data_IF_744285261503
#
_entry.id   IF_744285261503
#
_cell.length_a   1.000
_cell.length_b   1.000
_cell.length_c   1.000
_cell.angle_alpha   90.00
_cell.angle_beta   90.00
_cell.angle_gamma   90.00
#
_symmetry.space_group_name_H-M   'P 1'
#
loop_
_entity.id
_entity.type
_entity.pdbx_description
1 polymer ?
#
# COMPACT_ATOMS: atom_id res chain seq x y z
N UNK A 1 -6.87 10.87 21.53
CA UNK A 1 -5.83 9.32 21.64
C UNK A 1 -7.25 8.32 22.49
N UNK A 2 -7.06 8.98 23.80
CA UNK A 2 -7.81 7.90 24.72
C UNK A 2 -9.50 7.43 24.11
N UNK A 3 -10.09 8.12 23.33
CA UNK A 3 -11.55 7.88 22.78
C UNK A 3 -11.09 6.75 21.87
N UNK A 4 -10.39 7.17 21.12
CA UNK A 4 -9.86 6.27 19.56
C UNK A 4 -9.48 4.88 20.24
N UNK A 5 -8.93 4.80 21.27
CA UNK A 5 -8.15 3.66 21.48
C UNK A 5 -9.65 2.81 22.71
N UNK A 6 -10.44 3.26 22.87
CA UNK A 6 -11.66 3.05 23.78
C UNK A 6 -12.92 2.15 22.33
N UNK A 7 -12.97 3.16 21.92
CA UNK A 7 -14.12 2.46 20.43
C UNK A 7 -13.04 1.54 19.63
N UNK A 8 -11.92 1.24 19.71
CA UNK A 8 -11.35 0.44 18.61
C UNK A 8 -10.92 -1.06 19.42
N UNK A 9 -11.01 -0.95 20.96
CA UNK A 9 -11.28 -2.33 21.78
C UNK A 9 -12.60 -2.75 22.36
N UNK A 10 -13.30 -1.59 21.96
CA UNK A 10 -14.91 -1.93 21.92
C UNK A 10 -15.39 -2.59 21.25
N UNK A 11 -14.87 -2.40 19.42
CA UNK A 11 -15.00 -3.15 18.44
C UNK A 11 -14.37 -4.50 18.70
N UNK A 12 -13.67 -4.21 18.74
CA UNK A 12 -12.70 -5.74 18.84
C UNK A 12 -13.00 -6.61 19.79
N UNK A 13 -13.72 -6.31 21.05
CA UNK A 13 -14.06 -7.08 21.90
C UNK A 13 -15.88 -7.51 21.44
N UNK A 14 -16.70 -7.09 20.75
CA UNK A 14 -18.12 -7.16 20.11
C UNK A 14 -17.60 -8.12 19.01
N UNK A 15 -16.51 -7.97 18.08
CA UNK A 15 -16.03 -9.01 16.71
C UNK A 15 -15.71 -10.50 17.61
N UNK A 16 -14.92 -10.62 18.92
CA UNK A 16 -14.73 -11.53 19.70
C UNK A 16 -15.87 -12.10 20.43
N UNK A 17 -16.33 -11.37 21.56
CA UNK A 17 -17.38 -11.93 21.98
C UNK A 17 -18.94 -12.51 21.41
N UNK A 18 -19.84 -11.78 19.94
CA UNK A 18 -20.18 -12.16 19.00
C UNK A 18 -20.28 -12.75 18.09
N UNK A 19 -19.49 -12.77 17.26
CA UNK A 19 -18.64 -13.48 15.48
C UNK A 19 -17.22 -14.52 16.11
N UNK A 20 -16.97 -14.59 16.95
CA UNK A 20 -16.09 -15.84 17.57
C UNK A 20 -16.24 -16.54 18.85
N UNK A 21 -16.86 -15.80 19.89
CA UNK A 21 -17.16 -17.09 20.64
C UNK A 21 -18.85 -17.45 20.94
N UNK A 22 -19.46 -16.40 20.61
CA UNK A 22 -20.75 -16.81 20.18
C UNK A 22 -20.79 -17.86 19.27
N UNK A 23 -20.48 -17.74 18.37
CA UNK A 23 -20.62 -18.41 16.94
C UNK A 23 -19.89 -19.95 16.68
N UNK A 24 -18.70 -19.39 17.55
CA UNK A 24 -17.94 -21.24 17.37
C UNK A 24 -17.63 -21.63 18.63
N UNK A 25 -17.87 -21.27 19.76
CA UNK A 25 -17.92 -21.64 21.22
C UNK A 25 -18.87 -21.96 22.13
N UNK A 26 -19.81 -21.25 22.10
CA UNK A 26 -21.19 -21.15 22.69
C UNK A 26 -22.27 -20.49 21.91
N UNK A 27 -23.25 -21.48 21.23
CA UNK A 27 -23.96 -20.38 20.55
C UNK A 27 -25.71 -20.13 21.46
N UNK A 28 -25.91 -20.42 22.44
CA UNK A 28 -26.82 -19.98 23.72
C UNK A 28 -25.70 -19.73 24.32
N UNK A 29 -25.08 -18.92 24.29
CA UNK A 29 -24.73 -17.71 25.44
C UNK A 29 -25.47 -16.80 25.78
N UNK A 30 -25.56 -16.64 27.19
CA UNK A 30 -26.11 -15.38 27.59
C UNK A 30 -25.47 -14.11 27.26
N UNK A 31 -26.24 -12.64 27.63
CA UNK A 31 -25.51 -11.69 27.37
C UNK A 31 -24.72 -11.28 28.42
N UNK A 32 -24.77 -12.05 29.54
CA UNK A 32 -23.62 -11.59 30.34
C UNK A 32 -22.33 -12.71 30.44
N UNK A 33 -22.26 -13.72 29.79
CA UNK A 33 -21.42 -14.25 29.52
C UNK A 33 -20.80 -14.00 28.48
N UNK A 34 -21.41 -12.70 27.04
CA UNK A 34 -20.90 -11.86 26.29
C UNK A 34 -20.44 -10.66 26.82
N UNK A 35 -20.70 -10.17 27.52
CA UNK A 35 -20.11 -9.40 28.24
C UNK A 35 -18.82 -9.20 29.25
N UNK A 36 -19.22 -10.28 29.59
CA UNK A 36 -17.63 -11.19 30.25
C UNK A 36 -16.41 -11.52 29.36
N UNK A 37 -16.54 -12.06 27.93
CA UNK A 37 -16.15 -12.64 27.08
C UNK A 37 -15.54 -11.08 26.79
N UNK A 38 -16.45 -9.96 26.30
CA UNK A 38 -15.82 -8.82 25.79
C UNK A 38 -14.79 -8.22 26.73
N UNK A 39 -15.30 -8.34 28.14
CA UNK A 39 -14.10 -7.20 29.42
C UNK A 39 -12.87 -7.99 29.04
N UNK A 40 -12.99 -9.80 29.24
CA UNK A 40 -11.59 -10.66 29.18
C UNK A 40 -10.90 -10.04 27.89
N UNK A 41 -11.54 -10.35 26.33
CA UNK A 41 -10.84 -9.72 25.91
C UNK A 41 -9.94 -8.34 25.52
N UNK A 42 -10.68 -7.26 25.95
CA UNK A 42 -10.11 -6.16 26.14
C UNK A 42 -8.94 -6.58 27.36
N UNK A 43 -8.91 -6.95 28.23
CA UNK A 43 -7.58 -6.84 29.23
C UNK A 43 -6.87 -7.69 28.27
N UNK A 44 -6.78 -9.18 27.72
CA UNK A 44 -5.82 -9.72 26.54
C UNK A 44 -5.44 -8.98 25.67
N UNK A 45 -6.38 -7.47 24.82
CA UNK A 45 -5.39 -6.98 23.94
C UNK A 45 -4.71 -5.82 24.60
N UNK A 46 -4.61 -5.71 26.05
CA UNK A 46 -4.41 -4.56 26.22
C UNK A 46 -3.12 -5.34 26.97
N UNK A 47 -2.98 -6.33 27.53
CA UNK A 47 -1.56 -6.98 28.24
C UNK A 47 -0.45 -7.14 26.49
N UNK A 48 -1.80 -7.84 25.33
CA UNK A 48 -0.80 -7.85 24.21
C UNK A 48 -0.26 -7.03 23.52
N UNK A 49 -1.18 -5.50 23.92
CA UNK A 49 -0.42 -4.55 23.17
C UNK A 49 1.03 -3.92 23.85
N UNK A 50 0.71 -4.21 25.02
CA UNK A 50 2.00 -3.72 26.29
C UNK A 50 2.68 -5.06 26.13
N UNK A 51 3.26 -5.77 25.71
CA UNK A 51 3.98 -6.82 25.36
C UNK A 51 4.66 -6.49 24.17
N UNK A 52 3.66 -5.99 23.21
CA UNK A 52 4.46 -5.30 21.73
C UNK A 52 5.27 -4.45 22.02
N UNK A 53 4.70 -3.89 22.49
CA UNK A 53 5.27 -2.16 23.08
C UNK A 53 6.75 -2.78 23.90
N UNK A 54 6.70 -3.61 24.67
CA UNK A 54 8.31 -3.94 25.34
C UNK A 54 9.11 -4.71 24.73
N UNK A 55 8.34 -5.32 24.25
CA UNK A 55 9.77 -6.77 23.37
C UNK A 55 10.05 -7.02 21.60
N UNK A 56 8.96 -5.56 20.71
CA UNK A 56 8.73 -5.93 19.43
C UNK A 56 8.87 -4.40 19.15
N UNK A 57 8.87 -3.29 19.74
CA UNK A 57 9.42 -2.16 19.82
C UNK A 57 10.72 -1.73 20.23
N UNK A 58 12.04 -1.04 19.03
CA UNK A 58 13.25 -0.66 19.74
C UNK A 58 12.70 0.62 19.73
N UNK A 59 12.95 0.90 21.23
CA UNK A 59 12.90 2.72 21.72
C UNK A 59 14.06 3.03 21.29
N UNK A 60 15.67 2.57 20.88
CA UNK A 60 16.88 2.88 20.84
C UNK A 60 16.73 3.23 18.84
N UNK A 61 15.81 2.87 18.32
CA UNK A 61 15.90 3.17 16.87
C UNK A 61 15.46 4.52 16.52
N UNK A 62 16.48 4.92 15.70
CA UNK A 62 16.77 6.14 14.73
C UNK A 62 15.21 6.13 14.16
N UNK A 63 14.53 5.30 13.67
CA UNK A 63 13.17 5.66 12.96
C UNK A 63 12.12 6.34 14.05
N UNK A 64 11.31 7.50 13.45
CA UNK A 64 10.24 7.73 14.02
C UNK A 64 9.20 6.86 14.09
N UNK A 65 8.93 6.79 15.74
CA UNK A 65 7.48 6.15 16.46
C UNK A 65 6.58 5.64 15.25
N UNK A 66 5.91 6.75 14.65
CA UNK A 66 4.81 6.23 13.63
C UNK A 66 5.45 5.92 12.79
N UNK A 67 6.22 5.73 11.98
CA UNK A 67 6.76 4.97 11.13
C UNK A 67 6.89 3.27 11.08
N UNK A 68 7.24 2.94 12.26
CA UNK A 68 7.33 1.81 12.97
C UNK A 68 5.94 0.69 13.11
N UNK A 69 5.33 1.72 13.94
CA UNK A 69 4.20 1.44 14.15
C UNK A 69 3.56 0.99 12.32
N UNK A 70 3.78 1.93 11.46
CA UNK A 70 3.65 1.91 9.85
C UNK A 70 3.51 0.73 9.52
N UNK A 71 5.42 0.01 9.43
CA UNK A 71 5.72 -0.75 9.14
C UNK A 71 5.05 -1.86 9.70
N UNK A 72 4.95 -2.15 11.14
CA UNK A 72 4.63 -3.67 11.45
C UNK A 72 2.44 -3.95 11.02
N UNK A 73 2.19 -2.66 10.79
CA UNK A 73 1.03 -2.63 9.73
C UNK A 73 0.83 -3.07 8.71
N UNK A 74 1.97 -2.71 7.89
CA UNK A 74 2.16 -3.15 6.18
C UNK A 74 2.41 -4.83 6.40
N UNK A 75 2.18 -5.60 7.48
CA UNK A 75 2.38 -6.70 7.36
C UNK A 75 0.88 -7.29 7.07
N UNK A 76 -0.18 -6.60 7.79
CA UNK A 76 -1.13 -7.36 7.86
C UNK A 76 -2.04 -6.86 6.79
N UNK A 77 -1.88 -5.47 6.45
CA UNK A 77 -2.93 -4.62 5.73
C UNK A 77 -2.75 -4.92 4.16
N UNK A 78 -2.33 -5.46 3.44
CA UNK A 78 -2.03 -6.07 2.02
C UNK A 78 -2.86 -6.54 1.51
N UNK A 79 -2.94 -7.99 2.55
CA UNK A 79 -3.70 -9.50 2.02
C UNK A 79 -5.21 -8.79 2.93
N UNK A 80 -5.69 -8.23 3.37
CA UNK A 80 -6.79 -7.57 4.29
C UNK A 80 -7.44 -6.76 3.27
N UNK A 81 -6.66 -5.86 2.65
CA UNK A 81 -7.30 -4.84 1.26
C UNK A 81 -7.57 -5.17 0.40
N UNK A 82 -6.93 -6.66 -0.08
CA UNK A 82 -7.44 -7.39 -1.50
C UNK A 82 -8.18 -8.24 -1.65
N UNK A 83 -8.70 -9.29 0.42
CA UNK A 83 -9.68 -9.78 0.80
C UNK A 83 -11.00 -8.52 0.50
N UNK A 84 -10.91 -7.27 0.86
CA UNK A 84 -12.09 -6.46 1.02
C UNK A 84 -12.33 -5.94 -0.44
N UNK A 85 -11.30 -5.43 -1.23
CA UNK A 85 -11.46 -5.13 -2.66
C UNK A 85 -11.97 -6.31 -3.29
N UNK A 86 -11.66 -7.24 -3.81
CA UNK A 86 -11.60 -8.49 -4.51
C UNK A 86 -13.22 -8.58 -4.11
N UNK A 87 -12.90 -8.96 -2.83
CA UNK A 87 -14.20 -9.01 -1.85
C UNK A 87 -15.65 -8.68 -2.27
N UNK A 88 -15.68 -7.47 -2.59
CA UNK A 88 -16.86 -6.88 -2.58
C UNK A 88 -17.14 -6.15 -4.28
N UNK A 89 -15.70 -6.02 -5.21
CA UNK A 89 -16.05 -5.88 -6.52
C UNK A 89 -16.19 -6.60 -7.45
N UNK A 90 -15.38 -8.14 -6.93
CA UNK A 90 -15.15 -9.17 -7.94
C UNK A 90 -16.71 -10.50 -7.57
N UNK A 91 -17.48 -10.21 -9.19
CA UNK A 91 -18.38 -11.58 -8.71
C UNK A 91 -17.70 -13.40 -7.99
N UNK A 92 -16.73 -13.73 -8.39
CA UNK A 92 -16.18 -14.46 -8.11
C UNK A 92 -15.24 -14.96 -6.79
N UNK A 93 -15.12 -13.59 -6.14
CA UNK A 93 -14.47 -14.04 -5.15
C UNK A 93 -15.03 -15.03 -4.05
N UNK A 94 -14.64 -15.75 -3.28
CA UNK A 94 -15.25 -16.54 -2.52
C UNK A 94 -14.75 -16.55 -1.17
N UNK A 95 -15.05 -17.25 -0.82
CA UNK A 95 -14.90 -16.51 0.85
C UNK A 95 -13.08 -17.58 1.61
N UNK A 96 -13.32 -18.83 1.36
CA UNK A 96 -12.07 -19.42 1.23
C UNK A 96 -10.87 -18.23 0.76
N UNK A 97 -11.03 -17.79 -0.24
CA UNK A 97 -9.73 -16.95 -1.42
C UNK A 97 -9.70 -16.19 -0.29
N UNK A 98 -11.05 -15.03 0.12
CA UNK A 98 -10.22 -13.80 1.00
C UNK A 98 -9.48 -14.95 2.22
N UNK A 99 -10.41 -15.38 2.98
CA UNK A 99 -9.67 -15.87 4.25
C UNK A 99 -8.22 -16.35 3.94
N UNK A 100 -7.99 -17.45 2.79
CA UNK A 100 -6.20 -17.50 2.74
C UNK A 100 -5.63 -16.45 2.28
N UNK A 101 -6.02 -15.40 1.31
CA UNK A 101 -5.23 -14.22 1.20
C UNK A 101 -5.19 -13.43 2.26
N UNK A 102 -5.62 -13.29 3.31
CA UNK A 102 -5.63 -12.57 4.84
C UNK A 102 -4.07 -13.09 5.05
N UNK A 103 -4.29 -14.68 5.14
CA UNK A 103 -2.92 -15.36 6.06
C UNK A 103 -1.89 -14.86 4.80
N UNK A 104 -2.17 -15.46 3.78
CA UNK A 104 -0.71 -15.57 2.78
C UNK A 104 -0.32 -13.82 2.47
N UNK A 105 -1.22 -13.04 2.50
CA UNK A 105 -0.53 -11.72 2.60
C UNK A 105 0.22 -10.88 3.58
N UNK A 106 -0.21 -11.68 4.70
CA UNK A 106 1.45 -11.97 6.39
C UNK A 106 2.84 -12.54 5.83
N UNK A 107 2.48 -13.86 5.35
CA UNK A 107 4.09 -14.77 4.60
C UNK A 107 4.24 -14.10 3.83
N UNK A 108 3.73 -13.38 2.54
CA UNK A 108 4.12 -12.74 1.45
C UNK A 108 4.88 -11.35 2.25
N UNK A 109 4.11 -10.99 2.67
CA UNK A 109 5.00 -9.46 3.28
C UNK A 109 6.29 -9.74 3.94
N UNK A 110 6.28 -10.89 4.49
CA UNK A 110 8.05 -11.16 5.61
C UNK A 110 8.97 -12.13 4.69
N UNK A 111 8.08 -12.41 3.55
CA UNK A 111 9.37 -13.54 2.82
C UNK A 111 9.56 -12.01 1.92
N UNK A 112 8.84 -11.26 1.18
CA UNK A 112 9.38 -10.22 0.40
C UNK A 112 10.58 -8.96 1.25
N UNK A 113 10.36 -8.97 2.28
CA UNK A 113 11.25 -8.26 3.03
C UNK A 113 12.62 -9.02 3.39
N UNK A 114 12.34 -10.56 3.76
CA UNK A 114 13.61 -11.26 3.60
C UNK A 114 14.04 -11.86 2.23
N UNK A 115 13.71 -11.39 1.00
CA UNK A 115 14.35 -11.87 0.15
C UNK A 115 14.50 -10.73 -0.77
N UNK A 116 13.85 -9.97 -0.43
CA UNK A 116 14.50 -8.27 -1.29
C UNK A 116 15.40 -7.32 -0.54
N UNK A 117 14.95 -7.04 0.84
CA UNK A 117 16.44 -6.39 1.78
C UNK A 117 17.67 -7.22 1.63
N UNK A 118 18.33 -6.24 1.08
CA UNK A 118 19.96 -6.35 1.02
C UNK A 118 20.51 -5.93 2.39
N UNK A 119 21.63 -7.14 3.20
CA UNK A 119 22.51 -6.27 4.44
C UNK A 119 23.36 -5.24 3.62
N UNK A 120 22.97 -4.48 2.36
CA UNK A 120 24.03 -3.71 1.78
C UNK A 120 23.86 -2.33 2.67
N UNK A 121 24.60 -1.42 2.85
CA UNK A 121 24.59 0.01 3.50
C UNK A 121 24.61 0.84 2.59
N UNK A 122 23.21 1.15 2.35
CA UNK A 122 23.13 2.54 1.59
C UNK A 122 23.88 3.45 0.87
N UNK A 123 25.03 3.91 1.36
CA UNK A 123 26.22 4.48 0.61
C UNK A 123 27.30 3.86 -0.31
N UNK A 124 26.87 2.64 0.09
CA UNK A 124 27.90 1.95 -0.56
C UNK A 124 27.54 1.70 -1.79
N UNK A 125 25.76 0.97 -1.32
CA UNK A 125 24.99 1.04 -2.96
C UNK A 125 24.94 2.40 -3.87
N UNK A 126 24.84 3.67 -3.21
CA UNK A 126 25.09 4.87 -4.05
C UNK A 126 26.42 5.30 -5.10
N UNK A 127 27.13 4.36 -3.78
CA UNK A 127 28.56 4.46 -4.77
C UNK A 127 28.55 3.29 -6.33
N UNK A 128 28.16 2.11 -5.66
CA UNK A 128 28.29 1.53 -6.64
C UNK A 128 27.24 1.54 -7.91
N UNK A 129 26.72 2.78 -7.68
CA UNK A 129 25.04 2.58 -8.79
C UNK A 129 26.03 4.09 -9.58
N UNK A 130 27.37 4.67 -9.10
CA UNK A 130 28.04 6.04 -9.95
C UNK A 130 27.17 7.53 -9.26
N UNK A 131 26.35 7.09 -8.09
CA UNK A 131 25.37 8.20 -7.45
C UNK A 131 25.50 8.90 -6.33
N UNK A 132 26.59 8.59 -6.03
CA UNK A 132 27.90 9.15 -4.99
C UNK A 132 29.38 8.85 -5.04
N UNK A 133 30.14 10.31 -4.56
CA UNK A 133 31.35 9.88 -4.72
C UNK A 133 32.16 8.94 -3.87
N UNK A 134 33.16 8.85 -3.96
CA UNK A 134 34.07 7.81 -3.02
C UNK A 134 34.78 8.85 -1.87
N UNK A 135 34.76 9.46 -2.00
CA UNK A 135 35.18 10.80 -1.13
C UNK A 135 34.03 11.49 -0.13
N UNK A 136 32.56 10.62 -0.38
CA UNK A 136 31.43 11.16 0.54
C UNK A 136 31.53 9.88 1.59
N UNK A 137 32.00 8.61 0.83
CA UNK A 137 32.39 7.69 2.18
C UNK A 137 33.43 7.87 3.00
N UNK A 138 35.25 8.13 2.61
CA UNK A 138 35.70 9.16 3.21
C UNK A 138 35.88 9.82 4.44
N UNK A 139 34.92 10.78 4.11
CA UNK A 139 34.08 11.72 4.74
C UNK A 139 33.35 11.06 6.10
N UNK A 140 33.13 9.70 6.42
CA UNK A 140 32.71 9.53 8.14
C UNK A 140 31.36 9.30 7.53
N UNK A 141 30.47 9.19 6.77
CA UNK A 141 28.92 9.12 6.67
C UNK A 141 28.78 7.52 6.26
N UNK A 142 29.24 6.78 7.34
CA UNK A 142 28.34 5.64 8.42
C UNK A 142 28.42 4.22 6.47
N UNK A 143 29.38 3.56 6.98
CA UNK A 143 29.21 1.91 7.14
C UNK A 143 29.35 1.33 8.36
N UNK A 144 27.70 0.65 8.34
CA UNK A 144 27.96 0.14 10.08
C UNK A 144 28.86 -1.05 10.12
N UNK A 145 29.36 -1.13 11.12
CA UNK A 145 31.05 -1.92 11.64
C UNK A 145 30.37 -3.34 11.86
N UNK A 146 30.00 -4.13 10.91
CA UNK A 146 29.41 -5.47 10.82
C UNK A 146 29.63 -5.67 9.33
N UNK A 147 29.49 -4.79 8.16
CA UNK A 147 29.50 -4.79 7.06
C UNK A 147 30.94 -4.83 6.08
N UNK A 148 32.08 -4.59 6.82
CA UNK A 148 33.11 -4.65 6.23
C UNK A 148 34.27 -4.99 7.46
N UNK A 149 34.13 -6.10 7.01
CA UNK A 149 35.44 -7.35 8.48
C UNK A 149 36.66 -6.49 7.21
N UNK A 150 36.76 -5.70 6.55
CA UNK A 150 38.23 -5.52 5.65
C UNK A 150 38.31 -4.17 6.26
N UNK A 151 39.24 -4.11 5.76
CA UNK A 151 40.12 -2.24 6.22
C UNK A 151 39.72 -1.03 5.10
N UNK A 152 38.48 -1.26 4.73
CA UNK A 152 37.97 -0.52 3.79
C UNK A 152 38.30 1.23 3.91
N UNK A 153 38.58 1.35 4.96
CA UNK A 153 38.66 2.70 5.71
C UNK A 153 40.16 3.02 5.08
N UNK A 154 41.14 2.12 4.50
CA UNK A 154 42.68 2.03 4.80
C UNK A 154 42.67 1.44 3.02
N UNK A 155 42.06 1.43 2.08
CA UNK A 155 42.03 0.72 1.04
C UNK A 155 42.64 2.52 0.09
N UNK A 156 43.34 1.82 -1.13
CA UNK A 156 43.56 3.12 -1.83
C UNK A 156 42.45 3.41 -2.89
N UNK A 157 42.30 4.35 -3.63
CA UNK A 157 41.18 4.62 -4.76
C UNK A 157 40.75 3.56 -5.48
N UNK A 158 42.17 3.05 -6.22
CA UNK A 158 42.03 1.66 -7.29
C UNK A 158 41.80 0.48 -6.96
N UNK A 159 42.03 0.38 -5.18
CA UNK A 159 41.64 -0.92 -4.82
C UNK A 159 39.75 -1.12 -4.26
N UNK A 160 39.35 0.28 -3.53
CA UNK A 160 37.95 0.41 -3.52
C UNK A 160 37.35 0.22 -4.75
N UNK A 161 37.49 1.22 -5.82
CA UNK A 161 37.14 0.72 -6.90
C UNK A 161 36.84 -0.55 -7.67
N UNK A 162 37.63 -1.81 -7.76
CA UNK A 162 38.21 -3.01 -7.91
C UNK A 162 37.07 -3.56 -7.24
N UNK A 163 37.13 -3.29 -5.22
CA UNK A 163 36.43 -3.95 -4.71
C UNK A 163 35.22 -3.68 -5.24
N UNK A 164 34.12 -2.35 -5.38
CA UNK A 164 32.44 -2.15 -5.71
C UNK A 164 32.57 -3.04 -6.87
N UNK A 165 33.14 -2.98 -7.84
CA UNK A 165 33.01 -3.59 -9.33
C UNK A 165 33.46 -5.30 -9.50
N UNK A 166 34.11 -5.60 -8.22
CA UNK A 166 34.03 -7.44 -8.54
C UNK A 166 33.36 -7.95 -7.24
N UNK A 167 33.06 -6.87 -5.97
CA UNK A 167 31.99 -7.85 -5.21
C UNK A 167 30.87 -7.15 -4.50
N UNK A 168 30.83 -6.16 -5.01
CA UNK A 168 29.39 -5.09 -4.82
C UNK A 168 28.16 -4.77 -5.97
N UNK A 169 28.89 -4.57 -7.19
CA UNK A 169 27.91 -4.40 -8.50
C UNK A 169 27.58 -5.40 -8.98
N UNK A 170 27.71 -6.65 -8.97
CA UNK A 170 27.42 -8.03 -9.12
C UNK A 170 26.36 -8.65 -8.70
N UNK A 171 26.21 -8.17 -7.09
CA UNK A 171 25.18 -8.67 -6.54
C UNK A 171 24.12 -7.53 -6.53
N UNK A 172 24.07 -6.77 -6.82
CA UNK A 172 22.44 -5.60 -6.77
C UNK A 172 21.93 -6.11 -8.21
N UNK A 173 20.76 -6.81 -7.76
CA UNK A 173 19.75 -7.11 -8.54
C UNK A 173 19.27 -6.40 -9.88
N UNK A 174 18.88 -6.34 -10.41
CA UNK A 174 17.82 -5.24 -11.19
C UNK A 174 16.58 -4.65 -10.45
N UNK A 175 16.12 -5.52 -9.75
CA UNK A 175 14.92 -4.96 -9.06
C UNK A 175 15.74 -3.94 -7.91
N UNK A 176 16.78 -4.50 -7.60
CA UNK A 176 17.63 -3.08 -6.48
C UNK A 176 17.51 -1.84 -7.29
N UNK A 177 18.30 -1.70 -8.45
CA UNK A 177 19.03 -0.82 -9.11
C UNK A 177 17.59 -0.24 -9.27
N UNK A 178 16.36 -0.30 -9.62
CA UNK A 178 15.03 0.42 -9.45
C UNK A 178 14.75 1.07 -8.25
N UNK A 179 14.67 0.31 -6.98
CA UNK A 179 13.85 0.83 -6.29
C UNK A 179 14.54 0.84 -4.67
N UNK A 180 16.04 0.70 -4.90
CA UNK A 180 17.03 0.90 -3.49
C UNK A 180 17.45 -0.78 -3.14
N UNK A 181 18.20 -0.43 -2.00
CA UNK A 181 18.78 -1.54 -1.16
C UNK A 181 17.67 -2.15 -0.77
N UNK A 182 17.08 -1.59 0.42
CA UNK A 182 15.80 -1.46 0.96
C UNK A 182 14.60 -1.12 0.48
N UNK A 183 13.52 -1.82 0.10
CA UNK A 183 12.20 -1.33 -0.58
C UNK A 183 11.95 -0.56 0.59
N UNK A 184 11.62 0.75 0.33
CA UNK A 184 10.86 1.67 0.62
C UNK A 184 9.37 1.21 1.18
N UNK A 185 8.85 1.40 2.32
CA UNK A 185 7.72 1.29 2.97
C UNK A 185 6.27 0.93 1.39
N UNK A 186 5.83 2.05 0.66
CA UNK A 186 5.22 2.16 -0.26
C UNK A 186 5.09 1.16 -1.03
N UNK A 187 6.67 0.86 -1.97
CA UNK A 187 7.07 0.10 -2.50
C UNK A 187 6.41 -1.46 -2.69
N UNK A 188 6.93 -1.77 -0.70
CA UNK A 188 6.66 -3.28 -0.22
C UNK A 188 5.26 -3.79 -0.06
N UNK A 189 4.28 -2.70 -0.08
CA UNK A 189 2.73 -2.70 0.01
C UNK A 189 2.61 -3.09 -1.38
N UNK A 190 2.80 -2.33 -2.15
CA UNK A 190 2.06 -2.40 -3.74
C UNK A 190 2.58 -4.06 -4.08
N UNK A 191 4.01 -4.24 -3.87
CA UNK A 191 4.39 -5.89 -3.98
C UNK A 191 3.61 -6.78 -3.79
N UNK A 192 3.40 -6.51 -2.22
CA UNK A 192 2.62 -7.95 -1.10
C UNK A 192 0.89 -7.67 -1.90
N UNK A 193 0.49 -6.43 -2.41
CA UNK A 193 -0.87 -6.38 -2.76
C UNK A 193 -0.78 -7.00 -4.07
N UNK A 194 -0.29 -7.03 -4.85
CA UNK A 194 -0.16 -7.54 -6.41
C UNK A 194 0.34 -8.99 -6.16
N UNK A 195 1.16 -9.56 -5.46
CA UNK A 195 1.01 -10.82 -4.61
C UNK A 195 -0.26 -11.58 -3.98
N UNK A 196 -0.51 -11.05 -3.12
CA UNK A 196 -2.10 -11.19 -2.46
C UNK A 196 -3.19 -11.07 -3.45
N UNK A 197 -3.10 -10.22 -4.72
CA UNK A 197 -4.40 -10.52 -5.37
C UNK A 197 -3.87 -11.78 -6.27
N UNK A 198 -3.19 -12.22 -6.54
CA UNK A 198 -2.69 -13.29 -7.38
C UNK A 198 -2.92 -14.14 -6.76
N UNK A 199 -3.02 -14.59 -5.41
CA UNK A 199 -3.14 -15.76 -4.18
C UNK A 199 -4.96 -15.46 -4.71
N UNK A 200 -5.47 -14.68 -4.01
CA UNK A 200 -6.83 -14.37 -4.10
C UNK A 200 -7.58 -14.69 -5.49
N UNK A 201 -7.24 -14.07 -6.84
CA UNK A 201 -7.31 -14.85 -7.80
C UNK A 201 -7.30 -16.35 -8.20
N UNK A 202 -6.11 -16.88 -7.93
CA UNK A 202 -5.78 -18.02 -8.08
C UNK A 202 -7.21 -19.04 -7.31
N UNK A 203 -6.92 -18.79 -5.60
CA UNK A 203 -8.18 -19.58 -4.77
C UNK A 203 -9.44 -19.14 -5.36
N UNK A 204 -9.72 -18.39 -5.51
CA UNK A 204 -11.00 -18.05 -6.16
C UNK A 204 -11.73 -19.03 -7.64
N UNK A 205 -10.75 -19.39 -8.07
CA UNK A 205 -10.91 -19.80 -9.56
C UNK A 205 -10.74 -21.37 -9.26
N UNK A 206 -9.91 -21.80 -7.98
CA UNK A 206 -9.71 -23.61 -7.85
C UNK A 206 -11.42 -23.65 -7.10
N UNK A 207 -11.75 -22.71 -6.05
CA UNK A 207 -13.50 -22.79 -5.57
C UNK A 207 -14.64 -22.79 -6.12
N UNK A 208 -15.68 -23.48 -5.94
CA UNK A 208 -16.52 -23.45 -5.98
C UNK A 208 -17.22 -22.23 -5.46
N UNK A 209 -17.78 -21.16 -6.65
CA UNK A 209 -18.51 -19.91 -6.56
C UNK A 209 -19.90 -19.91 -5.80
N UNK A 210 -20.12 -19.25 -4.67
CA UNK A 210 -21.23 -19.22 -3.98
C UNK A 210 -22.32 -18.24 -4.82
N UNK A 211 -23.26 -18.43 -5.73
CA UNK A 211 -24.21 -18.02 -6.56
C UNK A 211 -25.03 -16.79 -5.75
N UNK A 212 -25.54 -17.26 -4.79
CA UNK A 212 -26.29 -16.22 -3.87
C UNK A 212 -25.37 -15.12 -3.46
N UNK A 213 -24.38 -15.36 -3.19
CA UNK A 213 -23.11 -14.21 -2.45
C UNK A 213 -22.68 -13.35 -3.43
N UNK A 214 -22.37 -14.28 -5.22
CA UNK A 214 -21.89 -13.17 -5.93
C UNK A 214 -23.12 -12.29 -6.33
N UNK A 215 -24.03 -12.24 -6.24
CA UNK A 215 -25.26 -11.39 -6.78
C UNK A 215 -25.04 -10.51 -5.50
N UNK A 216 -24.35 -10.29 -4.19
CA UNK A 216 -24.25 -9.19 -3.28
C UNK A 216 -23.04 -8.31 -3.79
N UNK A 217 -22.12 -8.77 -4.23
CA UNK A 217 -21.24 -7.77 -5.09
C UNK A 217 -21.41 -6.99 -6.00
N UNK A 218 -20.89 -5.90 -6.12
CA UNK A 218 -21.03 -4.74 -6.68
C UNK A 218 -21.28 -4.82 -7.98
N UNK A 219 -20.63 -6.05 -8.59
CA UNK A 219 -20.41 -6.12 -10.16
C UNK A 219 -21.82 -7.25 -10.48
N UNK A 220 -22.15 -7.99 -9.20
CA UNK A 220 -23.17 -8.40 -9.23
C UNK A 220 -24.94 -7.59 -9.32
N UNK A 221 -24.83 -6.94 -8.14
CA UNK A 221 -25.64 -5.36 -8.19
C UNK A 221 -26.03 -4.97 -9.57
N UNK A 222 -25.21 -5.15 -10.83
CA UNK A 222 -25.19 -4.45 -11.82
C UNK A 222 -24.38 -3.38 -11.66
N UNK A 223 -23.34 -2.79 -11.09
CA UNK A 223 -22.63 -1.75 -11.04
C UNK A 223 -21.41 -1.92 -12.48
N UNK A 224 -21.33 -2.91 -13.22
CA UNK A 224 -20.34 -3.20 -14.06
C UNK A 224 -21.14 -2.86 -15.79
N UNK A 225 -20.42 -2.37 -16.22
CA UNK A 225 -21.15 -1.35 -17.20
C UNK A 225 -20.00 -1.12 -18.37
N UNK A 226 -20.37 -2.05 -19.38
CA UNK A 226 -18.81 -2.51 -19.91
C UNK A 226 -18.52 -1.37 -20.70
N UNK A 227 -18.87 -0.20 -20.86
CA UNK A 227 -19.00 1.35 -21.51
C UNK A 227 -17.63 1.93 -20.56
N UNK A 228 -17.77 1.13 -19.58
CA UNK A 228 -17.05 1.98 -18.47
C UNK A 228 -15.51 2.05 -18.75
N UNK A 229 -14.97 0.46 -19.00
CA UNK A 229 -13.97 0.12 -19.35
C UNK A 229 -12.92 0.89 -20.42
N UNK A 230 -13.65 1.27 -21.81
CA UNK A 230 -13.36 1.89 -22.44
C UNK A 230 -13.21 3.65 -22.30
N UNK A 231 -14.30 3.88 -21.41
CA UNK A 231 -13.98 5.43 -21.21
C UNK A 231 -12.74 5.68 -19.62
N UNK A 232 -12.32 4.72 -19.04
CA UNK A 232 -11.20 4.40 -18.25
C UNK A 232 -10.38 4.29 -18.96
N UNK A 233 -10.15 3.45 -20.01
CA UNK A 233 -8.68 3.18 -21.05
C UNK A 233 -8.41 4.96 -21.39
N UNK A 234 -9.26 5.65 -22.09
CA UNK A 234 -9.78 6.88 -22.68
C UNK A 234 -9.10 7.63 -21.91
N UNK A 235 -9.16 7.32 -20.64
CA UNK A 235 -8.96 8.83 -19.42
C UNK A 235 -7.79 8.51 -18.66
N UNK A 236 -6.83 6.79 -18.78
CA UNK A 236 -5.38 6.45 -18.69
C UNK A 236 -4.59 7.12 -19.78
N UNK A 237 -5.39 7.27 -20.93
CA UNK A 237 -4.56 7.79 -22.35
C UNK A 237 -4.14 9.07 -21.94
N UNK A 238 -5.59 9.78 -21.76
CA UNK A 238 -5.14 11.23 -21.69
C UNK A 238 -4.27 11.46 -20.52
N UNK A 239 -4.61 11.16 -19.42
CA UNK A 239 -3.81 11.64 -17.76
C UNK A 239 -1.90 10.71 -18.58
N UNK A 240 -2.11 9.76 -19.09
CA UNK A 240 -0.25 9.74 -19.84
C UNK A 240 -0.08 10.83 -20.57
N UNK A 241 -1.10 11.72 -21.29
CA UNK A 241 -0.55 12.31 -22.25
C UNK A 241 -0.27 13.64 -21.83
N UNK A 242 -0.91 14.17 -20.40
CA UNK A 242 -1.41 15.19 -20.00
C UNK A 242 0.35 14.69 -18.69
N UNK A 243 0.32 13.33 -18.06
CA UNK A 243 1.44 13.54 -17.32
C UNK A 243 3.27 13.57 -18.56
N UNK A 244 3.09 13.10 -19.49
CA UNK A 244 4.16 13.31 -20.35
C UNK A 244 4.63 15.10 -20.67
N UNK A 245 3.34 15.57 -21.34
CA UNK A 245 3.33 16.96 -21.28
C UNK A 245 4.26 17.78 -20.19
N UNK A 246 3.92 17.77 -19.02
CA UNK A 246 3.44 18.19 -17.94
C UNK A 246 5.02 17.96 -17.74
N UNK A 247 5.65 16.62 -17.73
CA UNK A 247 7.39 15.99 -17.75
C UNK A 247 8.06 16.67 -18.30
N UNK A 248 7.58 16.83 -20.02
CA UNK A 248 8.38 17.62 -20.88
C UNK A 248 8.21 19.02 -20.62
N UNK A 249 7.62 19.56 -20.46
CA UNK A 249 7.46 21.08 -20.04
C UNK A 249 8.15 21.34 -18.65
N UNK A 250 8.11 20.57 -17.71
CA UNK A 250 8.94 20.78 -16.01
C UNK A 250 10.74 20.57 -16.59
N UNK A 251 10.81 19.78 -17.45
CA UNK A 251 12.26 19.19 -17.37
C UNK A 251 13.14 20.71 -18.38
N UNK A 252 12.09 21.26 -19.39
CA UNK A 252 12.29 22.49 -19.80
C UNK A 252 12.47 23.52 -19.41
N UNK A 253 11.90 23.49 -18.29
CA UNK A 253 11.73 25.38 -17.20
C UNK A 253 12.71 24.54 -16.14
N UNK A 254 12.82 24.15 -15.63
CA UNK A 254 13.31 23.61 -14.13
C UNK A 254 14.22 22.82 -13.76
N UNK A 255 14.90 21.91 -14.85
CA UNK A 255 16.39 21.14 -14.92
C UNK A 255 17.20 21.48 -13.60
N UNK A 256 17.27 20.35 -13.23
CA UNK A 256 17.80 20.07 -11.45
C UNK A 256 17.08 20.51 -10.00
N UNK A 257 15.94 20.60 -10.51
CA UNK A 257 15.12 20.63 -8.83
C UNK A 257 14.65 19.50 -8.75
N UNK A 258 14.57 18.89 -7.33
CA UNK A 258 14.12 17.56 -7.06
C UNK A 258 12.67 17.16 -7.08
N UNK A 259 12.19 18.18 -6.46
CA UNK A 259 10.28 18.90 -6.17
C UNK A 259 9.63 18.51 -7.24
N UNK A 260 10.22 18.16 -8.65
CA UNK A 260 9.34 17.89 -10.27
C UNK A 260 8.59 17.22 -10.28
N UNK A 261 9.45 15.77 -9.29
CA UNK A 261 9.19 14.53 -9.63
C UNK A 261 7.75 13.92 -8.72
N UNK A 262 7.78 14.65 -7.73
CA UNK A 262 6.32 14.17 -6.40
C UNK A 262 5.50 15.30 -7.25
N UNK A 263 5.49 16.73 -7.54
CA UNK A 263 4.77 17.03 -8.68
C UNK A 263 4.07 16.82 -9.26
N UNK A 264 5.12 16.27 -10.23
CA UNK A 264 4.28 15.48 -11.63
C UNK A 264 3.30 14.11 -11.27
N UNK A 265 3.72 13.48 -9.80
CA UNK A 265 3.20 12.13 -9.64
C UNK A 265 1.78 12.84 -9.15
N UNK A 266 1.46 13.71 -8.28
CA UNK A 266 0.58 14.20 -7.89
C UNK A 266 -0.32 14.78 -8.73
N UNK A 267 -0.04 15.85 -10.09
CA UNK A 267 -0.66 16.06 -10.49
C UNK A 267 -1.21 15.06 -11.37
N UNK A 268 -0.90 13.96 -11.58
CA UNK A 268 -0.89 12.91 -12.70
C UNK A 268 -2.13 11.77 -11.85
N UNK A 269 -1.95 11.89 -10.47
CA UNK A 269 -2.91 11.01 -9.39
C UNK A 269 -4.00 11.75 -9.82
N UNK A 270 -3.93 13.19 -9.46
CA UNK A 270 -4.96 14.02 -9.16
C UNK A 270 -5.80 13.56 -10.74
N UNK A 271 -5.55 14.54 -11.67
CA UNK A 271 -5.78 14.16 -12.88
C UNK A 271 -6.67 12.86 -13.49
N UNK A 272 -6.12 11.80 -13.31
CA UNK A 272 -6.53 10.57 -13.43
C UNK A 272 -7.81 10.10 -12.80
N UNK A 273 -7.74 10.67 -11.47
CA UNK A 273 -8.91 10.48 -10.49
C UNK A 273 -10.62 11.42 -10.68
N UNK A 274 -9.69 12.71 -11.29
CA UNK A 274 -10.49 13.54 -11.77
C UNK A 274 -11.54 12.85 -12.97
N UNK A 275 -10.60 12.42 -14.08
CA UNK A 275 -10.81 11.39 -15.12
C UNK A 275 -11.84 10.59 -15.05
N UNK A 276 -11.69 9.13 -13.98
CA UNK A 276 -12.53 8.81 -13.56
C UNK A 276 -13.22 8.86 -13.07
N UNK A 277 -13.69 9.91 -12.14
CA UNK A 277 -14.99 10.34 -11.55
C UNK A 277 -16.01 10.69 -12.91
N UNK A 278 -14.89 11.92 -14.03
CA UNK A 278 -16.03 12.71 -14.89
C UNK A 278 -16.60 11.11 -15.75
N UNK A 279 -16.01 10.37 -16.10
CA UNK A 279 -15.95 9.32 -16.80
C UNK A 279 -17.66 8.58 -16.42
N UNK A 280 -17.70 8.67 -14.85
CA UNK A 280 -18.91 8.05 -14.35
C UNK A 280 -20.05 9.04 -13.98
N UNK A 281 -19.56 10.42 -13.57
CA UNK A 281 -20.74 11.35 -13.86
C UNK A 281 -21.20 11.45 -15.47
N UNK A 282 -20.75 11.40 -16.65
CA UNK A 282 -20.88 11.51 -17.80
C UNK A 282 -21.69 10.23 -18.33
N UNK A 283 -21.75 9.13 -17.87
CA UNK A 283 -22.31 7.83 -17.97
C UNK A 283 -23.27 8.25 -17.07
N UNK A 284 -23.54 8.78 -16.32
CA UNK A 284 -25.13 8.83 -15.25
C UNK A 284 -25.69 10.22 -16.26
N UNK A 285 -25.03 10.83 -16.51
CA UNK A 285 -26.04 12.01 -17.24
C UNK A 285 -26.74 11.42 -18.37
N UNK A 286 -26.06 10.54 -19.12
CA UNK A 286 -26.41 10.25 -20.44
C UNK A 286 -27.27 9.14 -20.17
N UNK A 287 -28.12 8.76 -18.90
CA UNK A 287 -29.09 7.67 -18.23
C UNK A 287 -30.38 8.24 -17.76
N UNK A 288 -29.81 9.95 -17.23
CA UNK A 288 -30.46 10.69 -16.71
C UNK A 288 -31.38 11.28 -17.65
N UNK A 289 -33.04 11.24 -17.18
CA UNK A 289 -34.03 12.08 -17.95
C UNK A 289 -34.25 13.20 -17.58
N UNK A 290 -33.60 13.74 -16.50
CA UNK A 290 -33.95 14.75 -15.81
C UNK A 290 -34.46 16.44 -16.12
N UNK A 291 -33.38 16.52 -18.07
CA UNK A 291 -33.80 17.43 -18.51
C UNK A 291 -33.05 18.58 -18.62
N UNK A 292 -31.67 18.49 -17.46
CA UNK A 292 -31.03 19.80 -17.21
C UNK A 292 -29.48 19.51 -18.06
N UNK A 293 -29.47 20.85 -18.03
CA UNK A 293 -28.29 21.20 -18.49
C UNK A 293 -26.83 20.06 -18.15
N UNK A 294 -25.96 20.01 -18.93
CA UNK A 294 -24.67 18.93 -18.65
C UNK A 294 -24.37 19.96 -17.45
N UNK A 295 -23.97 21.44 -17.60
CA UNK A 295 -22.88 22.15 -16.27
C UNK A 295 -23.69 22.01 -15.13
N UNK A 296 -24.49 21.88 -15.03
CA UNK A 296 -25.80 21.84 -14.20
C UNK A 296 -25.82 20.31 -13.34
N UNK A 297 -25.92 19.22 -14.32
CA UNK A 297 -25.68 18.36 -13.58
C UNK A 297 -24.57 17.77 -13.12
N UNK A 298 -23.35 18.28 -13.49
CA UNK A 298 -21.71 17.98 -12.76
C UNK A 298 -21.66 19.13 -12.01
N UNK A 299 -22.50 20.20 -11.32
CA UNK A 299 -22.15 21.19 -10.31
C UNK A 299 -23.40 20.15 -8.93
N UNK A 300 -24.31 19.69 -9.66
CA UNK A 300 -25.14 18.98 -8.42
C UNK A 300 -24.97 17.71 -8.37
N UNK A 301 -24.54 16.89 -8.57
CA UNK A 301 -23.60 15.44 -8.51
C UNK A 301 -22.97 15.53 -7.86
N UNK A 302 -23.51 14.63 -6.46
CA UNK A 302 -22.54 14.43 -5.21
C UNK A 302 -21.44 13.46 -6.01
N UNK A 303 -20.86 12.94 -6.53
CA UNK A 303 -19.97 12.47 -7.71
C UNK A 303 -18.96 13.27 -7.80
N UNK A 304 -19.24 14.83 -8.21
CA UNK A 304 -18.32 15.62 -8.66
C UNK A 304 -17.46 16.37 -6.93
N UNK A 305 -18.32 16.36 -5.73
CA UNK A 305 -17.34 16.66 -4.91
C UNK A 305 -17.05 15.41 -4.33
N UNK A 306 -17.07 14.23 -4.28
CA UNK A 306 -16.24 13.26 -4.57
C UNK A 306 -15.31 12.73 -5.32
N UNK A 307 -15.37 13.21 -6.32
CA UNK A 307 -14.31 13.10 -7.26
C UNK A 307 -13.28 14.34 -7.11
N UNK A 308 -13.73 15.72 -6.60
CA UNK A 308 -12.71 16.85 -6.15
C UNK A 308 -12.49 16.27 -4.97
N UNK A 309 -12.64 15.43 -3.83
CA UNK A 309 -12.09 15.50 -2.72
C UNK A 309 -10.61 14.22 -2.71
N UNK A 310 -11.01 12.97 -3.33
CA UNK A 310 -10.45 12.30 -3.84
C UNK A 310 -9.13 12.41 -4.55
N UNK A 311 -9.54 14.01 -5.45
CA UNK A 311 -8.11 13.89 -6.57
C UNK A 311 -7.23 14.84 -5.69
N UNK A 312 -7.73 15.88 -4.72
CA UNK A 312 -7.00 16.11 -3.74
C UNK A 312 -6.08 15.59 -2.43
N UNK A 313 -6.90 14.31 -2.19
CA UNK A 313 -6.66 13.48 -1.46
C UNK A 313 -5.22 12.53 -2.15
N UNK A 314 -5.12 12.32 -3.48
CA UNK A 314 -4.36 11.54 -4.13
C UNK A 314 -3.03 12.57 -4.21
N UNK A 315 -3.59 13.96 -4.83
CA UNK A 315 -2.75 15.11 -5.26
C UNK A 315 -1.60 15.13 -3.97
N UNK A 316 -2.52 15.12 -2.90
CA UNK A 316 -1.76 15.23 -1.25
C UNK A 316 -0.54 13.92 -1.08
N UNK A 317 -1.11 12.95 -1.48
CA UNK A 317 -0.48 11.91 -0.90
C UNK A 317 0.55 11.54 -1.72
N UNK A 318 0.59 12.23 -2.97
CA UNK A 318 1.94 12.33 -3.92
C UNK A 318 3.06 13.28 -3.62
N UNK A 319 2.49 14.15 -3.46
CA UNK A 319 2.95 15.52 -3.05
C UNK A 319 3.98 15.46 -1.91
N UNK A 320 3.57 15.27 -0.47
CA UNK A 320 3.86 15.14 0.30
C UNK A 320 4.74 13.51 0.98
N UNK A 321 4.76 12.62 0.21
CA UNK A 321 5.31 11.15 0.28
C UNK A 321 5.90 10.79 -0.94
#
# INVERSE_FOLDING_TARGET
ILSSIDSMMNSAATIISVDIYKRYFRKDASDRELIIAGRVTIVVLMITAILMAIFVMDPNSNENFFLQIANYQNYLTPGLLVAFVLGIFWKRGTAPAAFYTILAGIVLSWVVVQVYDSDMPRPLYDIALDRASVSDFHAGNFVPAGYLDQNVHDMSQDEFDAFIAKDIRPNISALQKMFGPTLNFFHRVVFVLGLSAIVFVIISLMTPMDTKKSQLTWTGLGGHQPTRLKALAKTLCLSLLIFALLGWLTDQTFRGRDLLTPTLAACFAAFWTLGVYGCEILGKFKTDDSGMSRGQYILRSDLTYAGLLAATAMFMMYFFF
#
